data_IF_826982764054
#
_entry.id   IF_826982764054
#
_cell.length_a   1.000
_cell.length_b   1.000
_cell.length_c   1.000
_cell.angle_alpha   90.00
_cell.angle_beta   90.00
_cell.angle_gamma   90.00
#
_symmetry.space_group_name_H-M   'P 1'
#
loop_
_entity.id
_entity.type
_entity.pdbx_description
1 polymer ?
#
# COMPACT_ATOMS: atom_id res chain seq x y z
N UNK A 1 2.53 -11.69 -14.10
CA UNK A 1 4.03 -11.41 -13.58
C UNK A 1 3.74 -10.35 -13.00
N UNK A 2 4.63 -10.18 -11.86
CA UNK A 2 4.74 -8.69 -11.57
C UNK A 2 6.10 -7.95 -11.82
N UNK A 3 6.84 -7.27 -12.50
CA UNK A 3 7.86 -6.98 -13.13
C UNK A 3 8.51 -5.95 -11.96
N UNK A 4 10.03 -5.73 -12.09
CA UNK A 4 10.79 -5.44 -11.07
C UNK A 4 10.27 -3.62 -11.51
N UNK A 5 10.33 -3.24 -9.61
CA UNK A 5 9.92 -1.56 -9.50
C UNK A 5 11.39 -0.72 -9.17
N UNK A 6 11.36 0.20 -9.39
CA UNK A 6 12.77 0.96 -9.25
C UNK A 6 12.21 2.56 -8.50
N UNK A 7 13.02 2.43 -7.14
CA UNK A 7 12.31 3.72 -6.34
C UNK A 7 13.25 4.98 -6.47
N UNK A 8 13.35 6.06 -7.33
CA UNK A 8 13.92 6.84 -7.35
C UNK A 8 14.20 7.56 -5.83
N UNK A 9 15.62 7.93 -5.50
CA UNK A 9 15.51 8.40 -4.30
C UNK A 9 14.82 10.15 -3.79
N UNK A 10 14.40 10.27 -2.68
CA UNK A 10 13.56 11.39 -2.39
C UNK A 10 12.09 11.02 -2.39
N UNK A 11 11.52 9.59 -3.50
CA UNK A 11 10.48 9.55 -3.03
C UNK A 11 9.72 9.34 -1.89
N UNK A 12 8.48 9.56 -1.77
CA UNK A 12 7.72 9.99 -0.55
C UNK A 12 6.45 8.75 -0.85
N UNK A 13 6.87 7.98 0.40
CA UNK A 13 5.72 6.80 0.61
C UNK A 13 4.58 6.79 1.47
N UNK A 14 3.57 6.09 1.09
CA UNK A 14 2.32 5.67 1.72
C UNK A 14 1.99 4.68 2.39
N UNK A 15 2.48 4.07 3.44
CA UNK A 15 1.73 2.77 3.78
C UNK A 15 0.54 2.46 4.63
N UNK A 16 -0.29 2.30 3.88
CA UNK A 16 -1.70 2.08 4.47
C UNK A 16 -2.02 0.45 5.20
N UNK A 17 -2.58 0.51 6.00
CA UNK A 17 -2.91 -1.17 6.54
C UNK A 17 -4.48 -0.79 6.58
N UNK A 18 -5.01 -2.02 5.86
CA UNK A 18 -6.37 -2.08 5.35
C UNK A 18 -6.68 -3.44 6.36
N UNK A 19 -7.90 -3.39 7.27
CA UNK A 19 -7.83 -4.31 8.29
C UNK A 19 -9.27 -5.09 7.67
N UNK A 20 -9.83 -6.16 7.50
CA UNK A 20 -10.31 -6.85 6.86
C UNK A 20 -11.85 -6.90 8.00
N UNK A 21 -13.06 -6.84 7.71
CA UNK A 21 -13.86 -7.71 8.45
C UNK A 21 -13.88 -8.68 8.56
N UNK A 22 -14.90 -9.85 10.11
CA UNK A 22 -14.71 -10.71 10.29
C UNK A 22 -15.40 -11.81 8.92
N UNK A 23 -14.80 -12.83 8.44
CA UNK A 23 -15.65 -13.17 7.04
C UNK A 23 -15.47 -12.91 5.72
N UNK A 24 -14.68 -11.77 5.54
CA UNK A 24 -14.33 -11.59 4.48
C UNK A 24 -13.07 -12.11 4.54
N UNK A 25 -13.09 -12.97 2.56
CA UNK A 25 -11.92 -13.57 2.53
C UNK A 25 -11.18 -12.64 1.76
N UNK A 26 -9.67 -13.27 1.14
CA UNK A 26 -8.76 -12.67 0.40
C UNK A 26 -9.06 -12.31 -1.14
N UNK A 27 -9.88 -13.74 -1.63
CA UNK A 27 -10.32 -13.61 -2.97
C UNK A 27 -11.94 -12.44 -2.87
N UNK A 28 -12.51 -11.86 -1.59
CA UNK A 28 -13.65 -11.14 -1.53
C UNK A 28 -13.33 -10.08 -2.11
N UNK A 29 -11.70 -9.38 -1.55
CA UNK A 29 -11.18 -8.00 -1.45
C UNK A 29 -10.60 -8.25 -3.02
N UNK A 30 -9.69 -9.00 -3.46
CA UNK A 30 -9.08 -8.80 -4.38
C UNK A 30 -8.97 -8.02 -5.88
N UNK A 31 -10.37 -8.47 -6.08
CA UNK A 31 -11.03 -7.56 -7.21
C UNK A 31 -11.04 -5.77 -7.00
N UNK A 32 -11.34 -5.66 -5.80
CA UNK A 32 -11.58 -4.11 -5.31
C UNK A 32 -10.16 -3.84 -4.90
N UNK A 33 -9.56 -4.63 -4.61
CA UNK A 33 -7.88 -4.05 -4.92
C UNK A 33 -7.94 -3.52 -5.81
N UNK A 34 -7.40 -4.47 -7.09
CA UNK A 34 -6.88 -4.59 -8.48
C UNK A 34 -7.22 -3.17 -8.97
N UNK A 35 -8.69 -2.95 -8.81
CA UNK A 35 -9.30 -2.29 -9.76
C UNK A 35 -9.05 -0.36 -9.21
N UNK A 36 -8.78 -0.91 -7.64
CA UNK A 36 -8.39 0.39 -7.55
C UNK A 36 -6.61 0.80 -7.49
N UNK A 37 -5.71 -0.21 -7.06
CA UNK A 37 -4.59 0.41 -7.83
C UNK A 37 -4.61 0.04 -9.02
N UNK A 38 -5.19 -0.59 -10.12
CA UNK A 38 -4.58 -0.13 -11.57
C UNK A 38 -5.45 1.41 -11.74
N UNK A 39 -6.81 1.97 -11.27
CA UNK A 39 -7.04 3.01 -11.23
C UNK A 39 -5.58 4.25 -10.90
N UNK A 40 -5.20 4.30 -9.51
CA UNK A 40 -4.12 4.81 -9.48
C UNK A 40 -2.93 4.84 -10.47
N UNK A 41 -2.29 3.48 -10.75
CA UNK A 41 -1.59 3.31 -11.97
C UNK A 41 -1.91 4.17 -13.49
N UNK A 42 -3.05 3.83 -13.48
CA UNK A 42 -2.79 4.15 -15.46
C UNK A 42 -3.62 5.50 -15.13
N UNK A 43 -4.32 5.89 -14.17
CA UNK A 43 -4.66 7.74 -13.98
C UNK A 43 -3.24 8.55 -13.37
N UNK A 44 -2.76 8.13 -12.77
CA UNK A 44 -1.96 9.50 -12.16
C UNK A 44 0.01 8.99 -11.80
N UNK A 45 0.11 8.40 -13.12
CA UNK A 45 1.44 7.27 -13.08
C UNK A 45 2.33 8.39 -13.60
N UNK A 46 3.59 8.56 -13.26
CA UNK A 46 4.33 9.67 -13.87
C UNK A 46 4.07 11.18 -13.80
N UNK A 47 4.00 11.94 -14.91
CA UNK A 47 4.17 13.27 -14.74
C UNK A 47 2.72 13.67 -15.03
N UNK A 48 1.72 12.58 -15.29
CA UNK A 48 -0.01 12.69 -15.21
C UNK A 48 -0.55 13.14 -13.49
N UNK A 49 0.29 12.32 -12.61
CA UNK A 49 0.03 13.01 -11.34
C UNK A 49 0.98 12.56 -9.95
N UNK A 50 2.04 12.01 -10.51
CA UNK A 50 3.69 11.96 -9.54
C UNK A 50 3.11 10.26 -9.11
N UNK A 51 2.64 9.54 -9.91
CA UNK A 51 2.69 8.11 -8.54
C UNK A 51 3.73 7.78 -9.48
N UNK A 52 4.33 6.57 -9.05
CA UNK A 52 5.67 6.35 -9.31
C UNK A 52 5.49 4.40 -9.16
N UNK A 53 5.15 3.85 -7.91
CA UNK A 53 5.34 2.25 -8.11
C UNK A 53 4.48 2.45 -6.84
N UNK A 54 3.88 1.08 -6.84
CA UNK A 54 3.03 0.38 -5.71
C UNK A 54 3.02 -1.07 -5.61
N UNK A 55 2.99 -1.53 -4.36
CA UNK A 55 2.86 -2.96 -4.00
C UNK A 55 1.68 -3.35 -2.76
N UNK A 56 1.05 -4.34 -2.68
CA UNK A 56 0.30 -4.64 -2.06
C UNK A 56 0.69 -6.28 -1.40
N UNK A 57 1.11 -5.64 0.07
CA UNK A 57 1.02 -7.49 0.94
C UNK A 57 -0.13 -8.04 1.51
N UNK A 58 -0.23 -9.39 1.97
CA UNK A 58 -1.23 -9.78 2.61
C UNK A 58 -0.04 -10.54 4.39
N UNK A 59 -1.12 -9.88 5.27
CA UNK A 59 -0.07 -10.54 6.34
C UNK A 59 -0.17 -12.13 5.90
N UNK A 60 1.54 -12.66 6.57
CA UNK A 60 1.69 -14.08 6.31
C UNK A 60 1.45 -14.76 7.00
N UNK A 61 1.01 -14.42 8.63
CA UNK A 61 0.76 -15.20 9.38
C UNK A 61 2.05 -15.15 10.31
N UNK A 62 3.39 -14.42 9.85
CA UNK A 62 4.24 -15.15 10.75
C UNK A 62 4.58 -13.13 11.55
N UNK A 63 5.05 -13.57 13.03
CA UNK A 63 5.46 -12.81 13.67
C UNK A 63 6.83 -12.62 14.37
N UNK A 64 7.47 -11.96 13.96
CA UNK A 64 9.23 -12.07 14.45
C UNK A 64 8.85 -11.66 15.83
N UNK A 65 9.22 -12.64 16.59
CA UNK A 65 10.31 -12.65 18.52
C UNK A 65 11.08 -11.52 18.62
N UNK A 66 12.33 -11.99 17.54
CA UNK A 66 13.55 -11.38 17.56
C UNK A 66 13.84 -9.75 17.21
N UNK A 67 12.42 -9.60 16.08
CA UNK A 67 12.19 -8.44 15.78
C UNK A 67 11.04 -7.13 16.33
N UNK A 68 10.60 -7.62 17.89
CA UNK A 68 10.01 -7.11 18.77
C UNK A 68 10.26 -7.19 19.63
N UNK A 69 10.62 -5.96 20.33
CA UNK A 69 11.00 -5.61 21.55
C UNK A 69 9.48 -6.35 22.50
N UNK A 70 8.65 -6.07 22.47
CA UNK A 70 8.05 -7.05 23.32
C UNK A 70 6.90 -8.47 22.49
N UNK A 71 6.59 -8.96 23.24
CA UNK A 71 5.95 -10.41 22.80
C UNK A 71 4.98 -9.81 21.56
N UNK A 72 5.11 -10.43 20.36
CA UNK A 72 4.17 -9.84 19.18
C UNK A 72 2.43 -10.64 19.46
N UNK A 73 1.94 -10.04 19.68
CA UNK A 73 0.21 -10.25 19.49
C UNK A 73 0.03 -11.31 18.31
N UNK A 74 -0.59 -12.39 18.16
CA UNK A 74 -1.06 -12.48 17.21
C UNK A 74 -2.24 -11.23 16.64
N UNK A 75 -1.96 -11.28 15.19
CA UNK A 75 -2.46 -10.15 14.31
C UNK A 75 -3.69 -10.72 13.23
N UNK A 76 -4.88 -10.13 13.16
CA UNK A 76 -6.15 -10.67 12.13
C UNK A 76 -5.29 -10.59 11.06
N UNK A 77 -5.75 -11.00 10.30
CA UNK A 77 -5.57 -10.74 8.52
C UNK A 77 -6.03 -9.73 8.21
N UNK A 78 -4.83 -9.38 7.19
CA UNK A 78 -4.87 -7.49 7.25
C UNK A 78 -3.64 -7.74 5.84
N UNK A 79 -4.26 -6.31 5.12
CA UNK A 79 -3.33 -6.30 3.72
C UNK A 79 -2.39 -4.99 4.27
N UNK A 80 -1.21 -4.59 3.66
CA UNK A 80 -0.44 -3.33 3.54
C UNK A 80 -0.65 -3.17 2.15
N UNK A 81 -0.41 -1.84 1.69
CA UNK A 81 -0.55 -1.29 0.65
C UNK A 81 0.37 0.13 0.74
N UNK A 82 1.49 -0.38 -0.46
CA UNK A 82 2.31 0.56 -0.41
C UNK A 82 2.86 1.42 -1.38
N UNK A 83 2.80 2.69 -1.73
CA UNK A 83 2.51 3.53 -2.82
C UNK A 83 3.53 4.52 -2.76
N UNK A 84 4.55 4.16 -4.06
CA UNK A 84 5.29 5.96 -3.99
C UNK A 84 5.21 6.96 -5.24
N UNK A 85 5.25 8.00 -4.45
CA UNK A 85 4.94 9.37 -4.92
C UNK A 85 6.17 10.26 -5.18
N UNK A 86 5.83 11.12 -5.71
CA UNK A 86 7.02 12.34 -5.98
C UNK A 86 6.67 13.40 -4.97
N UNK A 87 5.25 13.25 -4.37
CA UNK A 87 5.37 14.67 -3.43
C UNK A 87 3.65 13.86 -2.93
N UNK A 88 3.62 14.20 -1.43
CA UNK A 88 2.66 13.76 -0.78
C UNK A 88 1.16 14.82 -1.61
N UNK A 89 1.60 16.11 -1.74
CA UNK A 89 0.09 16.86 -2.33
C UNK A 89 0.13 15.79 -3.62
N UNK A 90 0.36 15.51 -4.61
CA UNK A 90 -0.05 14.35 -5.69
C UNK A 90 -0.43 13.38 -5.20
N UNK A 91 -0.37 12.72 -4.09
CA UNK A 91 -0.96 11.57 -3.46
C UNK A 91 -2.74 12.12 -3.37
N UNK A 92 -2.19 13.11 -2.35
CA UNK A 92 -3.26 13.77 -1.79
C UNK A 92 -4.66 14.22 -3.28
N UNK A 93 -3.98 14.52 -4.25
CA UNK A 93 -4.38 14.91 -4.97
C UNK A 93 -5.64 13.81 -6.29
N UNK A 94 -5.05 13.45 -6.20
CA UNK A 94 -5.33 11.62 -6.63
C UNK A 94 -6.39 10.67 -5.79
N UNK A 95 -6.32 10.98 -4.33
CA UNK A 95 -7.82 10.98 -3.37
C UNK A 95 -8.26 11.67 -3.81
N UNK A 96 -8.51 12.39 -4.14
CA UNK A 96 -10.11 13.87 -4.18
C UNK A 96 -10.25 13.92 -5.42
N UNK A 97 -10.16 12.56 -6.60
CA UNK A 97 -10.64 11.87 -7.53
C UNK A 97 -11.78 11.44 -7.30
N UNK A 98 -12.44 11.28 -8.31
CA UNK A 98 -14.07 10.61 -8.35
C UNK A 98 -14.12 9.56 -8.35
N UNK A 99 -13.56 9.02 -9.16
CA UNK A 99 -12.88 7.67 -9.60
C UNK A 99 -12.44 6.41 -8.31
N UNK A 100 -11.24 7.27 -8.16
CA UNK A 100 -10.93 6.86 -6.79
C UNK A 100 -11.46 6.68 -5.30
N UNK A 101 -12.55 7.82 -5.17
CA UNK A 101 -13.34 7.57 -4.12
C UNK A 101 -14.29 6.40 -4.30
N UNK A 102 -14.76 6.23 -5.34
CA UNK A 102 -15.65 5.24 -5.89
C UNK A 102 -14.58 3.63 -5.46
N UNK A 103 -13.61 3.58 -5.74
CA UNK A 103 -13.13 2.44 -5.94
C UNK A 103 -12.52 2.02 -4.33
N UNK A 104 -12.08 3.10 -4.04
CA UNK A 104 -11.76 3.13 -2.50
C UNK A 104 -12.99 2.75 -1.37
N UNK A 105 -14.17 3.40 -1.78
CA UNK A 105 -15.68 3.07 -1.21
C UNK A 105 -15.80 1.36 -1.27
N UNK A 106 -15.26 0.91 -2.23
CA UNK A 106 -15.73 -0.62 -2.67
C UNK A 106 -15.04 -1.21 -1.43
N UNK A 107 -13.69 -0.61 -1.70
CA UNK A 107 -12.45 -1.80 -0.84
C UNK A 107 -13.19 -1.49 0.62
N UNK A 108 -13.54 -0.17 1.00
CA UNK A 108 -13.35 -0.26 2.30
C UNK A 108 -14.61 -0.51 3.01
N UNK A 109 -15.91 -0.83 1.96
CA UNK A 109 -16.76 -1.60 2.84
C UNK A 109 -16.75 -3.38 3.31
N UNK A 110 -15.83 -3.60 2.67
CA UNK A 110 -15.02 -4.77 3.34
C UNK A 110 -13.88 -4.65 4.51
N UNK A 111 -13.69 -3.55 5.05
CA UNK A 111 -12.76 -3.61 6.17
C UNK A 111 -13.43 -2.45 7.13
N UNK A 112 -12.82 -3.18 8.66
CA UNK A 112 -12.87 -2.51 9.37
C UNK A 112 -12.51 -1.25 10.11
N UNK A 113 -11.13 -1.28 9.44
CA UNK A 113 -10.41 0.13 9.09
C UNK A 113 -9.38 0.20 8.37
N UNK A 114 -8.84 1.20 7.94
CA UNK A 114 -7.63 1.56 7.05
C UNK A 114 -7.03 2.62 7.51
N UNK A 115 -5.85 3.02 7.54
CA UNK A 115 -4.71 3.84 8.14
C UNK A 115 -3.86 3.96 7.18
N UNK A 116 -3.89 5.00 6.65
CA UNK A 116 -2.59 5.57 5.82
C UNK A 116 -1.64 6.77 6.23
N UNK A 117 -0.47 6.36 6.12
CA UNK A 117 0.77 7.29 7.19
C UNK A 117 1.71 6.75 5.69
N UNK A 118 2.33 8.89 5.87
CA UNK A 118 3.34 9.43 5.41
C UNK A 118 4.54 8.99 5.59
N UNK A 119 5.75 8.48 4.80
CA UNK A 119 7.26 7.81 5.48
C UNK A 119 8.11 8.74 4.21
N UNK A 120 9.14 9.18 4.76
CA UNK A 120 10.37 9.49 4.03
C UNK A 120 11.37 8.68 4.26
N UNK A 121 12.45 8.05 3.30
CA UNK A 121 13.11 7.52 3.11
C UNK A 121 14.60 7.84 4.26
N UNK A 122 14.93 7.00 4.82
CA UNK A 122 16.08 7.27 5.53
C UNK A 122 17.53 6.69 5.43
N UNK A 123 17.33 5.72 5.00
CA UNK A 123 18.31 4.71 4.67
C UNK A 123 17.76 3.76 3.72
N UNK A 124 18.99 2.81 2.83
CA UNK A 124 18.67 1.85 2.01
C UNK A 124 20.04 1.63 1.49
N UNK A 125 19.93 0.21 1.30
CA UNK A 125 21.43 -0.51 0.81
C UNK A 125 20.86 -1.66 0.37
N UNK A 126 22.31 -2.02 0.02
CA UNK A 126 22.12 -3.90 -0.80
C UNK A 126 23.92 -4.28 0.01
N UNK A 127 23.92 -5.53 0.31
CA UNK A 127 24.96 -6.38 0.35
C UNK A 127 26.03 -6.07 -0.45
N UNK A 128 27.53 -5.58 -0.01
CA UNK A 128 28.67 -5.81 -0.92
C UNK A 128 28.57 -7.18 -1.20
N UNK A 129 29.12 -7.00 -2.88
CA UNK A 129 29.61 -7.78 -3.52
C UNK A 129 31.04 -7.73 -3.23
N UNK A 130 31.49 -9.44 -3.75
CA UNK A 130 32.93 -9.41 -3.28
C UNK A 130 34.04 -9.56 -4.96
#
# INVERSE_FOLDING_TARGET
MFDAISIPFGSKMLFNTVKLKPGVSMDDVELALGEMCNTVKNTYGGDKGGFIAGQVFKFSGFASSEGSLTAPKGADDHIVIVTYWRSFEEHERSHADHVFKEKFAALARMCTDTQELGYELLWQGVPETE
#
